data_IF_012231051437
#
_entry.id   IF_012231051437
#
_cell.length_a   1.000
_cell.length_b   1.000
_cell.length_c   1.000
_cell.angle_alpha   90.00
_cell.angle_beta   90.00
_cell.angle_gamma   90.00
#
_symmetry.space_group_name_H-M   'P 1'
#
loop_
_entity.id
_entity.type
_entity.pdbx_description
1 polymer ?
#
# COMPACT_ATOMS: atom_id res chain seq x y z
N UNK A 1 -1.79 -32.64 -19.64
CA UNK A 1 -3.03 -31.94 -18.85
C UNK A 1 -2.94 -30.54 -18.98
N UNK A 2 -3.68 -29.78 -19.60
CA UNK A 2 -3.89 -28.01 -19.70
C UNK A 2 -4.89 -27.81 -18.39
N UNK A 3 -3.99 -27.35 -17.58
CA UNK A 3 -4.41 -26.75 -16.15
C UNK A 3 -5.48 -25.02 -16.65
N UNK A 4 -6.23 -24.99 -16.61
CA UNK A 4 -6.69 -23.83 -17.10
C UNK A 4 -7.11 -23.45 -15.89
N UNK A 5 -6.20 -21.86 -15.54
CA UNK A 5 -6.33 -21.37 -14.14
C UNK A 5 -7.36 -20.42 -14.46
N UNK A 6 -8.08 -20.27 -14.39
CA UNK A 6 -9.43 -19.14 -13.90
C UNK A 6 -8.64 -18.21 -13.41
N UNK A 7 -8.49 -17.07 -13.88
CA UNK A 7 -8.03 -16.07 -13.03
C UNK A 7 -8.36 -16.03 -11.59
N UNK A 8 -7.54 -16.01 -10.73
CA UNK A 8 -8.50 -16.20 -9.31
C UNK A 8 -8.79 -14.52 -9.06
N UNK A 9 -9.98 -14.87 -8.30
CA UNK A 9 -11.13 -13.68 -8.31
C UNK A 9 -9.97 -12.61 -7.53
N UNK A 10 -9.12 -13.27 -6.74
CA UNK A 10 -8.31 -12.76 -5.75
C UNK A 10 -7.55 -11.52 -6.83
N UNK A 11 -6.94 -11.86 -7.75
CA UNK A 11 -6.19 -10.73 -8.81
C UNK A 11 -7.04 -9.56 -9.34
N UNK A 12 -8.43 -9.79 -9.61
CA UNK A 12 -9.29 -8.79 -9.49
C UNK A 12 -9.45 -7.55 -8.76
N UNK A 13 -9.74 -8.26 -7.35
CA UNK A 13 -9.85 -7.69 -5.73
C UNK A 13 -8.14 -6.76 -5.95
N UNK A 14 -6.91 -7.52 -6.11
CA UNK A 14 -5.86 -6.60 -5.83
C UNK A 14 -5.63 -5.48 -6.65
N UNK A 15 -6.13 -5.95 -7.98
CA UNK A 15 -5.82 -4.68 -9.28
C UNK A 15 -6.94 -3.66 -8.98
N UNK A 16 -8.50 -3.73 -7.89
CA UNK A 16 -9.18 -2.98 -7.58
C UNK A 16 -8.76 -1.79 -6.42
N UNK A 17 -8.28 -3.03 -5.27
CA UNK A 17 -7.84 -1.74 -4.20
C UNK A 17 -6.58 -1.28 -4.07
N UNK A 18 -5.80 -1.53 -5.48
CA UNK A 18 -4.49 -0.99 -5.95
C UNK A 18 -5.06 0.22 -6.73
N UNK A 19 -6.34 0.09 -7.75
CA UNK A 19 -6.47 1.69 -8.10
C UNK A 19 -7.52 2.74 -6.86
N UNK A 20 -7.89 1.92 -5.98
CA UNK A 20 -8.62 2.65 -5.13
C UNK A 20 -7.56 3.54 -4.31
N UNK A 21 -6.76 2.78 -4.09
CA UNK A 21 -5.46 3.29 -3.13
C UNK A 21 -4.71 4.49 -4.05
N UNK A 22 -4.63 4.58 -5.01
CA UNK A 22 -3.88 5.32 -5.99
C UNK A 22 -4.85 6.31 -6.20
N UNK A 23 -5.77 6.19 -6.05
CA UNK A 23 -6.92 7.30 -5.91
C UNK A 23 -6.95 8.58 -4.84
N UNK A 24 -7.19 7.60 -3.88
CA UNK A 24 -6.79 7.80 -2.51
C UNK A 24 -5.20 8.71 -2.26
N UNK A 25 -4.47 8.03 -2.59
CA UNK A 25 -3.23 9.10 -2.76
C UNK A 25 -3.17 10.48 -3.60
N UNK A 26 -4.04 10.35 -4.74
CA UNK A 26 -3.87 11.76 -5.53
C UNK A 26 -4.64 12.40 -4.57
N UNK A 27 -5.83 11.99 -3.78
CA UNK A 27 -6.87 13.07 -3.17
C UNK A 27 -6.49 13.54 -1.92
N UNK A 28 -5.42 12.28 -1.15
CA UNK A 28 -4.58 12.92 -0.09
C UNK A 28 -3.33 13.76 -0.57
N UNK A 29 -2.62 13.74 -1.61
CA UNK A 29 -2.06 14.48 -2.21
C UNK A 29 -2.31 15.85 -2.22
N UNK A 30 -3.43 16.04 -3.36
CA UNK A 30 -4.16 17.22 -3.28
C UNK A 30 -4.76 18.03 -2.03
N UNK A 31 -5.23 17.49 -1.30
CA UNK A 31 -5.72 18.51 0.02
C UNK A 31 -4.65 18.58 1.11
N UNK A 32 -3.37 17.11 0.94
CA UNK A 32 -2.03 18.39 2.12
C UNK A 32 -1.66 19.25 0.88
N UNK A 33 -1.28 19.16 -0.11
CA UNK A 33 -1.26 20.58 -0.98
C UNK A 33 -1.46 21.59 -0.79
N UNK A 34 -3.49 21.62 -0.50
CA UNK A 34 -4.27 22.58 -0.32
C UNK A 34 -4.21 23.22 0.89
N UNK A 35 -4.02 22.14 2.29
CA UNK A 35 -3.65 23.04 3.19
C UNK A 35 -2.17 23.21 4.02
N UNK A 36 -0.93 22.46 2.83
CA UNK A 36 0.33 23.45 3.13
C UNK A 36 -0.51 25.38 2.62
N UNK A 37 -0.94 25.42 1.46
CA UNK A 37 -0.92 26.79 1.06
C UNK A 37 -1.82 27.41 1.84
N UNK A 38 -3.04 26.92 2.29
CA UNK A 38 -3.53 27.64 3.49
C UNK A 38 -2.84 27.68 4.89
N UNK A 39 -1.92 27.30 5.38
CA UNK A 39 -1.53 27.70 6.82
C UNK A 39 0.05 28.67 6.35
N UNK A 40 0.58 27.90 5.26
CA UNK A 40 1.11 28.80 4.90
C UNK A 40 0.58 30.71 4.45
N UNK A 41 -0.47 30.66 4.04
CA UNK A 41 -1.32 31.93 3.91
C UNK A 41 -2.02 32.85 5.40
N UNK A 42 -1.86 31.71 6.33
CA UNK A 42 -1.94 32.23 7.85
C UNK A 42 -0.94 32.08 8.78
N UNK A 43 0.43 31.75 8.48
CA UNK A 43 1.55 32.03 8.57
C UNK A 43 1.49 30.64 10.01
N UNK A 44 1.59 29.84 9.41
CA UNK A 44 1.88 28.47 10.81
C UNK A 44 3.18 27.34 10.34
N UNK A 45 4.24 28.05 10.34
CA UNK A 45 5.15 27.49 9.46
C UNK A 45 5.16 26.12 10.37
N UNK A 46 4.88 25.59 11.50
CA UNK A 46 5.10 24.11 11.70
C UNK A 46 3.93 23.49 11.02
N UNK A 47 2.66 23.49 10.96
CA UNK A 47 1.57 23.04 10.20
C UNK A 47 2.11 23.31 8.29
N UNK A 48 2.31 24.23 7.75
CA UNK A 48 2.79 24.52 6.59
C UNK A 48 3.98 23.03 6.22
N UNK A 49 5.18 22.89 7.05
CA UNK A 49 6.02 22.09 7.01
C UNK A 49 5.28 20.52 6.80
N UNK A 50 4.31 20.47 8.19
CA UNK A 50 3.89 19.05 8.14
C UNK A 50 3.29 18.53 6.98
N UNK A 51 2.23 19.50 6.36
CA UNK A 51 1.32 19.29 5.22
C UNK A 51 2.48 19.27 4.61
N UNK A 52 3.27 20.11 3.86
CA UNK A 52 4.31 19.83 2.75
C UNK A 52 4.82 18.27 2.66
N UNK A 53 5.58 18.30 3.68
CA UNK A 53 5.74 16.62 3.95
C UNK A 53 4.71 15.66 3.91
N UNK A 54 3.58 15.51 4.26
CA UNK A 54 2.39 14.89 3.69
C UNK A 54 2.11 14.69 2.49
N UNK A 55 2.44 15.84 1.81
CA UNK A 55 2.09 16.26 0.31
C UNK A 55 3.25 15.73 -0.86
N UNK A 56 4.47 15.36 -0.15
CA UNK A 56 5.53 14.55 -0.98
C UNK A 56 5.37 13.93 -0.44
N UNK A 57 5.52 12.70 0.54
CA UNK A 57 4.83 11.47 0.69
C UNK A 57 3.90 11.32 -0.17
N UNK A 58 2.55 11.55 0.09
CA UNK A 58 1.46 10.53 -0.41
C UNK A 58 1.94 11.38 -2.09
N UNK A 59 2.39 11.83 -2.37
CA UNK A 59 2.70 12.26 -4.19
C UNK A 59 3.79 10.92 -4.59
N UNK A 60 4.89 10.79 -3.71
CA UNK A 60 5.66 10.09 -4.14
C UNK A 60 5.39 7.95 -3.84
N UNK A 61 4.19 8.08 -2.58
CA UNK A 61 3.76 6.60 -2.63
C UNK A 61 2.97 6.78 -4.00
N UNK A 62 2.25 7.19 -4.24
CA UNK A 62 1.31 7.19 -5.51
C UNK A 62 2.30 7.22 -6.96
N UNK A 63 3.09 7.58 -7.16
CA UNK A 63 3.96 7.03 -8.16
C UNK A 63 4.66 5.70 -7.93
N UNK A 64 5.08 5.55 -6.70
CA UNK A 64 5.73 4.10 -6.61
C UNK A 64 4.20 2.93 -6.98
N UNK A 65 3.20 3.29 -6.34
CA UNK A 65 1.62 2.68 -6.62
C UNK A 65 1.29 2.47 -7.73
N UNK A 66 1.73 3.60 -8.74
CA UNK A 66 1.34 3.37 -10.55
C UNK A 66 2.07 2.59 -11.01
N UNK A 67 3.77 2.26 -10.59
CA UNK A 67 4.81 1.40 -11.22
C UNK A 67 4.37 0.13 -10.95
N UNK A 68 4.01 -0.22 -9.66
CA UNK A 68 3.52 -1.23 -9.00
C UNK A 68 2.51 -1.65 -9.98
N UNK A 69 1.16 -1.26 -10.49
CA UNK A 69 0.36 -1.41 -11.01
C UNK A 69 0.46 -1.81 -12.10
N UNK A 70 1.39 -1.02 -12.86
CA UNK A 70 1.81 -1.17 -14.54
C UNK A 70 2.54 -2.31 -14.49
N UNK A 71 3.40 -2.89 -13.33
CA UNK A 71 4.25 -4.10 -13.42
C UNK A 71 3.09 -5.12 -12.97
N UNK A 72 2.43 -5.31 -12.56
CA UNK A 72 1.36 -6.08 -11.76
C UNK A 72 0.20 -6.59 -13.43
N UNK A 73 -0.05 -5.87 -13.96
CA UNK A 73 -0.83 -5.64 -15.02
C UNK A 73 -0.06 -6.73 -16.58
N UNK A 74 1.60 -6.80 -16.38
CA UNK A 74 2.49 -7.31 -17.25
C UNK A 74 3.00 -8.17 -16.60
N UNK A 75 3.27 -9.09 -15.62
CA UNK A 75 3.25 -10.06 -14.75
C UNK A 75 2.49 -10.70 -14.96
N UNK A 76 3.17 -12.36 -15.05
CA UNK A 76 2.42 -12.98 -15.24
C UNK A 76 2.35 -14.06 -13.92
N UNK A 77 1.18 -14.70 -13.88
CA UNK A 77 0.79 -14.96 -12.56
C UNK A 77 1.45 -15.95 -11.90
N UNK A 78 2.26 -17.13 -12.43
CA UNK A 78 3.24 -18.14 -11.80
C UNK A 78 4.40 -16.85 -11.27
N UNK A 79 4.73 -15.85 -11.53
CA UNK A 79 5.60 -15.38 -11.22
C UNK A 79 5.46 -13.84 -10.36
N UNK A 80 4.10 -13.91 -9.63
CA UNK A 80 3.85 -13.38 -8.84
C UNK A 80 4.74 -13.12 -7.70
N UNK A 81 4.77 -13.77 -7.02
CA UNK A 81 5.73 -14.04 -5.80
C UNK A 81 7.00 -13.50 -5.71
N UNK A 82 7.42 -13.70 -6.82
CA UNK A 82 8.49 -12.40 -7.37
C UNK A 82 9.03 -11.33 -7.48
N UNK A 83 7.78 -11.12 -8.25
CA UNK A 83 7.51 -10.06 -8.45
C UNK A 83 6.97 -8.66 -6.96
N UNK A 84 6.14 -9.90 -5.99
CA UNK A 84 5.68 -9.14 -4.57
C UNK A 84 7.22 -9.16 -3.91
N UNK A 85 8.23 -9.65 -3.88
CA UNK A 85 9.46 -9.80 -2.96
C UNK A 85 10.40 -8.92 -3.84
N UNK A 86 10.42 -8.53 -5.09
CA UNK A 86 11.34 -7.72 -5.47
C UNK A 86 10.66 -6.04 -5.34
N UNK A 87 9.57 -6.19 -5.53
CA UNK A 87 8.61 -4.99 -5.49
C UNK A 87 8.99 -4.14 -3.76
N UNK A 88 9.46 -3.23 -3.32
CA UNK A 88 9.20 -2.21 -2.53
C UNK A 88 9.16 -1.26 -2.54
N UNK A 89 7.68 -0.55 -2.47
CA UNK A 89 7.33 -0.24 -1.38
C UNK A 89 7.20 -1.09 -0.21
N UNK A 90 7.07 -0.41 0.90
CA UNK A 90 6.36 -1.64 2.23
C UNK A 90 5.09 -1.50 2.47
N UNK A 91 4.94 -2.93 0.94
CA UNK A 91 3.36 -3.34 1.00
C UNK A 91 2.69 -4.24 1.98
N UNK A 92 2.18 -3.05 2.79
CA UNK A 92 1.42 -3.10 4.32
C UNK A 92 2.57 -3.39 5.42
N UNK A 93 4.04 -3.79 5.14
CA UNK A 93 5.08 -3.93 6.63
C UNK A 93 4.73 -2.50 7.51
N UNK A 94 4.67 -1.29 6.79
CA UNK A 94 4.47 -0.41 7.47
C UNK A 94 2.96 0.35 7.86
N UNK A 95 1.91 -0.54 7.86
CA UNK A 95 0.39 0.06 8.05
C UNK A 95 0.20 0.09 9.32
N UNK A 96 1.04 -0.36 10.14
CA UNK A 96 0.82 -0.29 12.10
C UNK A 96 1.64 1.29 12.41
N UNK A 97 2.87 1.49 11.60
CA UNK A 97 3.99 2.66 11.25
C UNK A 97 2.58 4.18 11.13
N UNK A 98 1.38 3.58 9.97
CA UNK A 98 1.58 4.76 9.57
C UNK A 98 -0.08 5.32 10.62
N UNK A 99 -0.06 4.18 10.90
CA UNK A 99 -1.20 4.40 12.48
C UNK A 99 -1.33 5.10 13.40
N UNK A 100 0.61 4.36 13.59
CA UNK A 100 0.94 5.26 15.20
C UNK A 100 1.06 6.71 14.47
N UNK A 101 1.63 6.51 13.64
CA UNK A 101 2.07 8.09 13.05
C UNK A 101 0.93 8.99 13.13
N UNK A 102 -0.30 8.62 12.46
CA UNK A 102 -1.55 9.49 12.46
C UNK A 102 -1.95 9.12 13.96
N UNK A 103 -2.23 8.66 14.84
CA UNK A 103 -2.15 8.82 16.52
C UNK A 103 -1.45 9.81 16.54
N UNK A 104 -0.32 10.04 16.71
CA UNK A 104 0.87 10.84 16.91
C UNK A 104 0.36 12.34 16.46
N UNK A 105 -0.17 12.13 15.54
CA UNK A 105 -0.80 13.57 15.15
C UNK A 105 -2.15 13.73 15.08
N UNK A 106 -2.66 13.28 15.57
CA UNK A 106 -4.68 13.52 16.11
C UNK A 106 -4.26 13.94 17.68
N UNK A 107 -3.42 13.27 18.23
CA UNK A 107 -2.43 13.98 20.17
C UNK A 107 -1.83 14.82 19.67
N UNK A 108 -1.08 15.24 18.20
CA UNK A 108 -0.67 16.44 18.48
C UNK A 108 -1.64 17.70 18.59
N UNK A 109 -2.55 17.30 17.62
CA UNK A 109 -3.71 18.38 17.15
C UNK A 109 -4.61 18.50 18.77
N UNK A 110 -4.83 17.58 19.47
CA UNK A 110 -5.27 17.80 20.47
C UNK A 110 -4.81 18.75 21.38
N UNK A 111 -3.73 19.15 21.47
CA UNK A 111 -2.70 19.89 21.64
C UNK A 111 -2.81 21.44 21.45
N UNK A 112 -2.21 21.59 20.36
CA UNK A 112 -2.30 23.05 19.07
C UNK A 112 -2.66 22.73 18.31
N UNK A 113 -4.04 21.76 17.34
CA UNK A 113 -4.60 21.99 16.40
C UNK A 113 -4.05 22.27 14.97
N UNK A 114 -4.73 21.38 14.13
CA UNK A 114 -4.37 21.90 12.26
C UNK A 114 -3.68 20.48 12.27
N UNK A 115 -3.99 19.59 12.62
CA UNK A 115 -3.42 18.55 12.27
C UNK A 115 -3.54 17.45 11.95
N UNK A 116 -5.45 17.25 12.72
CA UNK A 116 -6.17 16.21 12.29
C UNK A 116 -6.32 16.23 10.57
N UNK A 117 -6.87 16.90 10.03
CA UNK A 117 -6.92 16.48 8.73
C UNK A 117 -5.59 15.30 8.09
N UNK A 118 -4.23 15.97 8.57
CA UNK A 118 -3.59 15.03 7.94
C UNK A 118 -2.98 13.61 8.63
N UNK A 119 -3.34 13.36 10.37
CA UNK A 119 -3.87 12.47 10.84
C UNK A 119 -4.48 11.38 10.24
N UNK A 120 -5.69 11.50 9.78
CA UNK A 120 -6.39 10.97 9.21
C UNK A 120 -6.28 10.46 7.93
N UNK A 121 -5.45 11.28 7.05
CA UNK A 121 -4.84 10.82 5.84
C UNK A 121 -3.95 9.65 5.75
N UNK A 122 -3.28 9.90 6.95
CA UNK A 122 -1.87 8.83 7.30
C UNK A 122 -2.61 7.49 7.74
N UNK A 123 -3.48 7.92 8.81
CA UNK A 123 -4.26 6.65 9.30
C UNK A 123 -5.00 5.62 8.32
N UNK A 124 -5.60 6.34 7.34
CA UNK A 124 -6.22 5.54 5.99
C UNK A 124 -6.03 5.39 4.88
N UNK A 125 -4.17 5.75 5.27
CA UNK A 125 -3.19 5.43 4.27
C UNK A 125 -2.62 3.78 4.79
N UNK A 126 -2.88 3.72 5.95
CA UNK A 126 -2.13 2.40 7.00
C UNK A 126 -3.44 1.37 6.56
N UNK A 127 -4.99 2.04 6.79
CA UNK A 127 -5.61 0.73 6.57
C UNK A 127 -5.49 0.27 4.88
N UNK A 128 -5.15 1.45 4.20
CA UNK A 128 -5.11 0.54 2.51
C UNK A 128 -4.17 -0.66 2.27
N UNK A 129 -3.05 -0.10 2.82
CA UNK A 129 -1.64 -0.97 3.30
C UNK A 129 -1.49 -2.31 3.93
N UNK A 130 -2.77 -2.05 5.09
CA UNK A 130 -2.57 -3.19 5.60
C UNK A 130 -3.99 -4.50 4.67
N UNK A 131 -4.93 -3.48 4.20
CA UNK A 131 -5.54 -4.38 3.40
C UNK A 131 -4.82 -4.94 1.95
N UNK A 132 -3.84 -4.45 1.50
CA UNK A 132 -2.98 -4.23 0.34
C UNK A 132 -2.18 -5.98 0.81
N UNK A 133 -1.50 -5.30 2.09
CA UNK A 133 -0.70 -6.47 2.35
C UNK A 133 -1.16 -8.22 2.63
N UNK A 134 -2.59 -7.82 2.53
CA UNK A 134 -3.47 -9.42 2.69
C UNK A 134 -3.45 -10.21 1.66
N UNK A 135 -3.87 -9.50 0.52
CA UNK A 135 -4.45 -9.96 -0.73
C UNK A 135 -3.25 -10.19 -1.26
N UNK A 136 -2.00 -9.81 -1.02
CA UNK A 136 -0.69 -9.81 -1.71
C UNK A 136 0.16 -11.48 -1.14
N UNK A 137 -0.23 -11.18 0.28
CA UNK A 137 0.31 -12.80 0.39
C UNK A 137 -0.30 -13.72 -0.02
N UNK A 138 -1.40 -13.53 0.17
CA UNK A 138 -2.62 -14.65 -0.62
C UNK A 138 -2.31 -15.08 -1.72
N UNK A 139 -2.01 -14.08 -2.88
CA UNK A 139 -1.87 -13.75 -3.60
C UNK A 139 -0.06 -14.70 -4.24
N UNK A 140 0.42 -14.07 -3.31
CA UNK A 140 1.96 -14.70 -4.04
C UNK A 140 1.98 -16.18 -3.34
N UNK A 141 1.35 -17.00 -1.98
CA UNK A 141 1.21 -18.14 -1.81
C UNK A 141 0.61 -19.19 -2.41
N UNK A 142 -0.65 -18.35 -3.43
CA UNK A 142 -0.92 -19.31 -4.96
C UNK A 142 -0.11 -19.16 -5.67
N UNK A 143 0.56 -18.32 -6.21
CA UNK A 143 1.41 -18.16 -7.30
C UNK A 143 2.43 -19.13 -6.88
N UNK A 144 2.99 -19.02 -5.30
CA UNK A 144 4.36 -19.94 -5.83
C UNK A 144 3.60 -21.69 -6.01
N UNK A 145 2.83 -21.85 -4.76
CA UNK A 145 1.81 -23.04 -5.41
C UNK A 145 1.97 -23.66 -6.56
N UNK A 146 1.32 -23.09 -7.13
CA UNK A 146 0.97 -22.85 -9.09
C UNK A 146 2.45 -22.97 -9.53
N UNK A 147 3.69 -22.46 -9.54
CA UNK A 147 4.65 -22.33 -10.13
C UNK A 147 4.93 -24.25 -9.70
N UNK A 148 5.38 -23.93 -8.69
CA UNK A 148 5.60 -25.26 -8.29
C UNK A 148 4.87 -26.82 -8.56
N UNK A 149 3.63 -26.51 -8.60
CA UNK A 149 3.07 -28.01 -8.68
C UNK A 149 3.42 -28.02 -10.39
N UNK A 150 2.65 -26.69 -11.58
CA UNK A 150 3.20 -26.75 -12.55
C UNK A 150 4.33 -27.11 -13.01
N UNK A 151 5.55 -26.71 -12.96
CA UNK A 151 6.98 -27.16 -12.06
C UNK A 151 7.51 -28.95 -12.13
N UNK A 152 6.21 -29.60 -11.52
CA UNK A 152 6.58 -30.35 -10.92
C UNK A 152 7.41 -31.25 -9.96
N UNK A 153 7.97 -29.83 -9.04
CA UNK A 153 8.41 -30.16 -8.17
C UNK A 153 7.81 -30.30 -6.23
N UNK A 154 6.75 -30.94 -6.77
CA UNK A 154 5.68 -30.88 -5.80
C UNK A 154 6.18 -31.65 -4.56
N UNK A 155 7.52 -32.43 -4.33
CA UNK A 155 8.08 -33.27 -3.33
C UNK A 155 9.45 -32.10 -2.51
N UNK A 156 9.56 -31.15 -3.03
CA UNK A 156 10.45 -29.75 -2.42
C UNK A 156 9.57 -28.71 -1.85
N UNK A 157 8.14 -28.91 -1.85
CA UNK A 157 7.50 -27.98 -0.93
C UNK A 157 7.51 -28.62 0.68
N UNK A 158 8.26 -27.74 1.43
CA UNK A 158 8.32 -27.40 2.82
C UNK A 158 7.11 -26.08 3.00
N UNK A 159 5.75 -26.14 3.36
CA UNK A 159 4.90 -25.60 3.64
C UNK A 159 5.37 -25.44 5.13
N UNK A 160 6.42 -24.21 5.23
CA UNK A 160 6.85 -24.06 6.93
C UNK A 160 5.45 -23.54 7.34
N UNK A 161 4.96 -23.65 8.82
CA UNK A 161 3.78 -23.22 9.39
C UNK A 161 4.52 -21.53 9.41
N UNK A 162 4.17 -20.96 9.10
CA UNK A 162 4.69 -19.28 9.62
C UNK A 162 4.30 -18.94 11.44
N UNK A 163 3.77 -19.89 11.92
CA UNK A 163 3.26 -19.83 13.61
C UNK A 163 3.82 -20.54 14.02
N UNK A 164 5.40 -21.97 13.77
CA UNK A 164 5.73 -22.49 14.38
C UNK A 164 7.44 -22.27 14.25
#
# INVERSE_FOLDING_TARGET
MRIYSNVPGERRSLLMIVRAYMLYLYVATLLAALFTVLNLYWARPKQTLSYLLGTFFFLTSSIMYRDFLSSLKRTRFPVYWRLFRMYSPPLGAYALGHVLIGLVLLVADMLKGGYFFLGLLIITKGLFEHLLSREMVSLSLISLLYDEVSSGRIDMLVLKNPFR
#
